data_IF_524670813408
#
_entry.id   IF_524670813408
#
_cell.length_a   1.000
_cell.length_b   1.000
_cell.length_c   1.000
_cell.angle_alpha   90.00
_cell.angle_beta   90.00
_cell.angle_gamma   90.00
#
_symmetry.space_group_name_H-M   'P 1'
#
loop_
_entity.id
_entity.type
_entity.pdbx_description
1 polymer ?
#
# COMPACT_ATOMS: atom_id res chain seq x y z
N UNK A 1 19.28 7.24 -1.43
CA UNK A 1 18.19 7.41 -0.15
C UNK A 1 17.36 8.40 -0.64
N UNK A 2 15.81 8.18 -0.25
CA UNK A 2 14.89 9.16 -0.89
C UNK A 2 14.78 10.04 0.36
N UNK A 3 14.73 11.26 0.40
CA UNK A 3 14.45 12.06 1.43
C UNK A 3 13.20 12.01 1.59
N UNK A 4 12.55 11.83 3.06
CA UNK A 4 10.80 11.48 3.21
C UNK A 4 10.92 12.70 4.78
N UNK A 5 9.76 13.51 3.81
CA UNK A 5 9.15 14.37 5.37
C UNK A 5 9.62 13.70 6.45
N UNK A 6 9.22 14.58 7.42
CA UNK A 6 9.11 14.10 9.38
C UNK A 6 7.92 13.65 9.23
N UNK A 7 7.04 14.26 8.33
CA UNK A 7 5.19 14.34 8.78
C UNK A 7 4.60 12.81 7.70
N UNK A 8 5.51 11.91 6.93
CA UNK A 8 5.08 11.18 6.10
C UNK A 8 4.81 10.07 6.92
N UNK A 9 3.43 9.72 6.49
CA UNK A 9 3.06 8.52 7.23
C UNK A 9 3.42 7.32 6.23
N UNK A 10 3.31 6.00 6.61
CA UNK A 10 3.53 5.18 5.80
C UNK A 10 2.47 3.92 6.32
N UNK A 11 2.07 3.72 5.04
CA UNK A 11 0.51 2.33 4.75
C UNK A 11 1.26 0.89 4.43
N UNK A 12 0.68 0.40 4.98
CA UNK A 12 1.21 -1.29 4.41
C UNK A 12 0.22 -2.03 4.12
N UNK A 13 0.04 -1.94 2.54
CA UNK A 13 -0.89 -3.36 1.87
C UNK A 13 -0.85 -4.83 2.60
N UNK A 14 -1.73 -5.29 3.43
CA UNK A 14 -0.74 -6.32 4.77
C UNK A 14 -1.59 -7.47 3.29
N UNK A 15 -2.05 -6.96 2.19
CA UNK A 15 -2.33 -8.35 1.39
C UNK A 15 -1.36 -8.48 0.61
N UNK A 16 -1.64 -9.77 -0.62
CA UNK A 16 -0.45 -10.37 -1.46
C UNK A 16 -1.10 -9.26 -2.42
N UNK A 17 -0.17 -8.13 -3.18
CA UNK A 17 -0.25 -7.80 -4.24
C UNK A 17 0.77 -7.87 -5.30
N UNK A 18 0.04 -7.92 -6.92
CA UNK A 18 1.01 -8.25 -7.97
C UNK A 18 1.87 -6.94 -7.97
N UNK A 19 2.95 -7.25 -7.97
CA UNK A 19 4.21 -6.01 -8.00
C UNK A 19 4.61 -5.48 -9.42
N UNK A 20 4.04 -6.38 -10.70
CA UNK A 20 3.78 -6.33 -11.90
C UNK A 20 2.65 -5.06 -12.35
N UNK A 21 1.59 -4.58 -11.38
CA UNK A 21 0.75 -4.30 -11.65
C UNK A 21 1.31 -2.12 -11.80
N UNK A 22 1.39 -1.62 -13.01
CA UNK A 22 1.65 -0.07 -12.82
C UNK A 22 1.03 0.67 -11.85
N UNK A 23 1.78 1.79 -11.78
CA UNK A 23 0.75 2.92 -10.65
C UNK A 23 -0.14 3.46 -10.61
N UNK A 24 -1.07 3.35 -11.49
CA UNK A 24 -2.37 3.51 -11.53
C UNK A 24 -3.11 2.22 -10.54
N UNK A 25 -2.96 1.13 -11.03
CA UNK A 25 -3.27 -0.26 -9.99
C UNK A 25 -3.04 -0.10 -8.62
N UNK A 26 -1.49 0.44 -8.30
CA UNK A 26 -1.64 0.25 -7.20
C UNK A 26 -2.11 1.30 -6.44
N UNK A 27 -2.33 2.93 -6.70
CA UNK A 27 -2.69 3.71 -6.20
C UNK A 27 -4.38 3.36 -6.38
N UNK A 28 -4.97 2.84 -6.91
CA UNK A 28 -6.47 2.28 -6.43
C UNK A 28 -6.24 1.33 -5.48
N UNK A 29 -5.43 0.12 -5.30
CA UNK A 29 -5.26 -0.18 -3.83
C UNK A 29 -5.32 0.43 -2.60
N UNK A 30 -4.31 1.54 -2.72
CA UNK A 30 -4.37 2.27 -1.62
C UNK A 30 -5.86 3.66 -0.86
N UNK A 31 -6.39 3.57 -2.16
CA UNK A 31 -7.81 4.23 -1.72
C UNK A 31 -9.01 2.50 -1.19
N UNK A 32 -8.53 1.60 -1.58
CA UNK A 32 -9.79 0.51 -1.50
C UNK A 32 -9.43 -0.55 -0.38
N UNK A 33 -7.98 -0.44 -0.83
CA UNK A 33 -7.50 -1.31 1.07
C UNK A 33 -7.16 -1.05 2.19
N UNK A 34 -6.54 0.10 1.28
CA UNK A 34 -6.14 1.42 2.81
C UNK A 34 -7.01 2.59 3.25
N UNK A 35 -8.02 2.23 2.44
CA UNK A 35 -9.15 3.70 2.43
C UNK A 35 -8.03 5.31 2.90
N UNK A 36 -7.51 5.10 1.65
CA UNK A 36 -6.37 6.67 1.67
C UNK A 36 -5.71 6.77 0.69
N UNK A 37 -5.50 8.21 0.73
CA UNK A 37 -5.67 9.14 -0.89
C UNK A 37 -4.01 8.67 -0.89
N UNK A 38 -4.19 8.10 -2.28
CA UNK A 38 -2.92 8.00 -2.87
C UNK A 38 -1.64 8.99 -3.16
N UNK A 39 -2.39 10.40 -3.33
CA UNK A 39 -2.04 11.33 -3.59
C UNK A 39 -1.55 12.34 -2.60
N UNK A 40 -1.67 11.99 -1.24
CA UNK A 40 -1.37 12.46 -0.16
C UNK A 40 0.30 12.86 0.50
N UNK A 41 1.29 12.29 -0.52
CA UNK A 41 2.34 12.54 -0.39
C UNK A 41 2.55 11.41 0.85
N UNK A 42 2.12 10.51 1.35
CA UNK A 42 2.30 9.42 2.13
C UNK A 42 2.97 8.32 1.77
N UNK A 43 3.91 7.47 1.86
CA UNK A 43 4.56 6.13 1.52
C UNK A 43 3.25 4.75 1.98
N UNK A 44 3.18 3.86 0.50
CA UNK A 44 2.33 3.09 0.70
C UNK A 44 3.29 2.10 0.00
N UNK A 45 3.53 1.07 0.89
CA UNK A 45 3.91 -0.68 0.48
C UNK A 45 3.23 -1.22 0.21
N UNK A 46 3.40 -1.78 -0.46
CA UNK A 46 2.79 -3.03 -0.88
C UNK A 46 3.92 -4.42 -1.27
N UNK A 47 3.30 -5.83 -1.13
CA UNK A 47 3.49 -6.82 -0.31
C UNK A 47 3.77 -7.75 -1.93
N UNK A 48 4.59 -8.55 -2.62
CA UNK A 48 4.33 -9.24 -3.33
C UNK A 48 4.27 -11.10 -2.76
N UNK A 49 3.70 -11.73 -3.84
CA UNK A 49 3.60 -12.88 -3.33
C UNK A 49 4.78 -13.90 -2.15
N UNK A 50 5.62 -13.36 -2.85
CA UNK A 50 6.57 -14.37 -2.25
C UNK A 50 6.89 -13.75 -0.89
N UNK A 51 6.49 -13.09 -0.22
CA UNK A 51 6.55 -12.91 1.38
C UNK A 51 4.97 -13.15 1.80
N UNK A 52 4.63 -13.99 2.90
CA UNK A 52 3.67 -14.86 3.05
C UNK A 52 2.60 -14.28 3.50
N UNK A 53 1.06 -14.48 3.19
CA UNK A 53 -0.05 -13.79 3.47
C UNK A 53 -0.60 -13.08 4.02
N UNK A 54 -0.79 -11.99 4.55
CA UNK A 54 -1.31 -11.26 5.63
C UNK A 54 -2.94 -11.61 5.55
N UNK A 55 -3.66 -12.21 6.21
CA UNK A 55 -5.05 -12.02 6.02
C UNK A 55 -6.03 -10.95 6.50
N UNK A 56 -6.33 -10.31 5.77
CA UNK A 56 -6.66 -9.10 6.44
C UNK A 56 -8.22 -9.09 6.53
N UNK A 57 -8.60 -10.09 7.90
CA UNK A 57 -10.24 -9.81 8.34
C UNK A 57 -10.09 -8.55 9.21
N UNK A 58 -10.67 -7.57 8.32
CA UNK A 58 -11.28 -6.47 8.77
C UNK A 58 -12.36 -5.65 8.28
N UNK A 59 -13.49 -6.74 8.37
CA UNK A 59 -14.96 -6.25 8.21
C UNK A 59 -16.16 -6.71 9.19
N UNK A 60 -16.35 -5.52 10.09
CA UNK A 60 -17.04 -5.77 11.10
C UNK A 60 -17.61 -4.62 11.60
#
# INVERSE_FOLDING_TARGET
MIPVPSNTRVWLAAGVTDMRLGFNTLAAQAEQVLAEDPYSGHLFVFRGRRGGSFENNLVG
#
